data_IF_054719678322
#
_entry.id   IF_054719678322
#
_cell.length_a   1.000
_cell.length_b   1.000
_cell.length_c   1.000
_cell.angle_alpha   90.00
_cell.angle_beta   90.00
_cell.angle_gamma   90.00
#
_symmetry.space_group_name_H-M   'P 1'
#
loop_
_entity.id
_entity.type
_entity.pdbx_description
1 polymer ?
#
# COMPACT_ATOMS: atom_id res chain seq x y z
N UNK A 1 -2.94 -16.97 9.98
CA UNK A 1 -2.61 -17.44 8.74
C UNK A 1 -2.20 -16.03 7.82
N UNK A 2 -1.22 -16.56 7.09
CA UNK A 2 -0.51 -16.00 6.21
C UNK A 2 -1.85 -15.66 4.94
N UNK A 3 -2.09 -14.05 4.24
CA UNK A 3 -3.00 -14.65 3.50
C UNK A 3 -2.66 -14.90 1.86
N UNK A 4 -3.33 -15.73 1.43
CA UNK A 4 -2.91 -16.45 -0.23
C UNK A 4 -1.88 -15.20 -1.22
N UNK A 5 -2.47 -14.32 -0.99
CA UNK A 5 -2.65 -12.98 -1.75
C UNK A 5 -2.39 -11.43 -0.88
N UNK A 6 -1.07 -11.02 -1.41
CA UNK A 6 -0.91 -9.36 -0.73
C UNK A 6 -2.69 -8.82 -1.04
N UNK A 7 -2.69 -7.58 -0.12
CA UNK A 7 -3.60 -6.49 -0.55
C UNK A 7 -3.19 -5.96 -0.71
N UNK A 8 -3.63 -4.99 -1.26
CA UNK A 8 -3.40 -3.23 -0.95
C UNK A 8 -4.16 -2.40 -1.63
N UNK A 9 -4.54 -1.48 -0.45
CA UNK A 9 -5.26 -0.53 -0.66
C UNK A 9 -4.67 1.07 -1.79
N UNK A 10 -5.96 1.23 -2.25
CA UNK A 10 -5.06 2.21 -3.34
C UNK A 10 -6.20 3.70 -3.28
N UNK A 11 -5.91 4.49 -2.81
CA UNK A 11 -6.72 5.69 -2.32
C UNK A 11 -5.89 7.37 -3.12
N UNK A 12 -6.81 7.83 -3.98
CA UNK A 12 -6.65 8.81 -4.33
C UNK A 12 -6.61 10.73 -3.19
N UNK A 13 -5.63 10.52 -2.50
CA UNK A 13 -5.03 11.91 -1.81
C UNK A 13 -5.23 13.18 -2.15
N UNK A 14 -6.56 14.14 -2.06
CA UNK A 14 -6.33 15.70 -2.28
C UNK A 14 -6.98 16.07 -3.53
N UNK A 15 -6.95 15.08 -4.78
CA UNK A 15 -7.55 15.29 -5.73
C UNK A 15 -7.62 13.36 -6.52
N UNK A 16 -9.08 13.45 -7.14
CA UNK A 16 -8.62 12.61 -8.07
C UNK A 16 -7.46 12.04 -9.23
N UNK A 17 -7.06 10.63 -9.24
CA UNK A 17 -5.92 10.37 -10.19
C UNK A 17 -5.99 9.13 -11.17
N UNK A 18 -6.86 9.56 -12.44
CA UNK A 18 -6.88 8.46 -12.88
C UNK A 18 -5.58 7.15 -13.07
N UNK A 19 -4.45 7.73 -12.74
CA UNK A 19 -3.41 6.35 -12.36
C UNK A 19 -3.63 5.08 -11.82
N UNK A 20 -4.63 5.42 -10.23
CA UNK A 20 -5.13 4.96 -9.54
C UNK A 20 -5.81 3.77 -9.85
N UNK A 21 -6.86 3.82 -11.05
CA UNK A 21 -7.60 2.43 -11.65
C UNK A 21 -6.46 2.12 -12.86
N UNK A 22 -5.81 2.68 -13.32
CA UNK A 22 -4.60 1.64 -14.19
C UNK A 22 -3.79 0.74 -13.67
N UNK A 23 -3.40 1.35 -12.49
CA UNK A 23 -2.62 0.54 -11.59
C UNK A 23 -3.16 -0.39 -10.41
N UNK A 24 -4.11 -0.10 -10.51
CA UNK A 24 -5.24 -0.89 -9.70
C UNK A 24 -5.75 -2.36 -10.63
N UNK A 25 -5.70 -1.88 -11.93
CA UNK A 25 -5.93 -2.87 -13.24
C UNK A 25 -4.72 -3.78 -12.86
N UNK A 26 -3.54 -3.64 -13.40
CA UNK A 26 -1.98 -4.35 -13.61
C UNK A 26 -2.07 -4.92 -11.75
N UNK A 27 -2.33 -4.38 -10.91
CA UNK A 27 -1.70 -5.30 -9.60
C UNK A 27 -3.00 -6.58 -9.67
N UNK A 28 -4.08 -5.96 -10.17
CA UNK A 28 -4.83 -7.32 -10.25
C UNK A 28 -4.60 -8.44 -10.91
N UNK A 29 -3.85 -7.76 -12.59
CA UNK A 29 -3.89 -8.66 -13.56
C UNK A 29 -2.76 -9.61 -13.09
N UNK A 30 -2.06 -9.00 -12.17
CA UNK A 30 -0.78 -10.11 -11.37
C UNK A 30 -0.73 -10.63 -10.35
N UNK A 31 -1.97 -10.65 -9.96
CA UNK A 31 -2.73 -11.73 -8.73
C UNK A 31 -2.42 -10.72 -7.35
N UNK A 32 -2.82 -9.45 -7.64
CA UNK A 32 -2.58 -8.92 -6.22
C UNK A 32 -4.09 -8.82 -5.88
N UNK A 33 -4.64 -8.97 -4.53
CA UNK A 33 -5.68 -8.58 -4.28
C UNK A 33 -6.12 -6.99 -3.83
N UNK A 34 -6.68 -5.88 -4.62
CA UNK A 34 -6.70 -4.31 -4.98
C UNK A 34 -8.16 -3.94 -4.21
N UNK A 35 -8.00 -3.06 -3.20
CA UNK A 35 -9.37 -2.45 -2.47
C UNK A 35 -9.09 -1.15 -3.65
N UNK A 36 -10.14 -0.45 -4.12
CA UNK A 36 -9.87 1.44 -4.56
C UNK A 36 -10.54 2.25 -4.07
N UNK A 37 -10.38 2.46 -2.43
CA UNK A 37 -11.50 3.61 -2.18
C UNK A 37 -11.72 5.03 -2.53
N UNK A 38 -10.97 5.52 -3.49
CA UNK A 38 -11.50 6.24 -4.49
C UNK A 38 -10.94 7.84 -3.26
N UNK A 39 -11.43 8.70 -3.56
CA UNK A 39 -10.81 9.96 -3.25
C UNK A 39 -11.39 10.14 -1.70
N UNK A 40 -9.68 10.35 -0.94
CA UNK A 40 -10.17 10.91 0.55
C UNK A 40 -9.34 11.92 0.61
N UNK A 41 -9.74 12.60 1.62
CA UNK A 41 -9.37 14.12 1.97
C UNK A 41 -8.11 14.62 3.12
N UNK A 42 -8.35 13.39 3.93
CA UNK A 42 -7.82 13.48 5.37
C UNK A 42 -7.18 12.27 5.34
N UNK A 43 -6.39 12.67 6.34
CA UNK A 43 -5.26 11.67 7.23
C UNK A 43 -6.01 10.19 7.77
N UNK A 44 -7.16 11.20 8.64
CA UNK A 44 -8.11 10.55 9.46
C UNK A 44 -8.90 8.90 8.42
N UNK A 45 -9.06 9.81 7.39
CA UNK A 45 -9.88 9.01 6.78
C UNK A 45 -9.69 7.86 6.25
N UNK A 46 -8.09 8.37 5.64
CA UNK A 46 -7.54 7.12 5.38
C UNK A 46 -6.68 6.12 6.58
N UNK A 47 -6.55 6.60 7.44
CA UNK A 47 -6.21 5.65 8.41
C UNK A 47 -7.55 4.74 8.69
N UNK A 48 -8.91 5.54 8.95
CA UNK A 48 -9.68 4.34 9.15
C UNK A 48 -10.34 3.62 8.30
N UNK A 49 -9.87 4.25 7.08
CA UNK A 49 -10.16 3.12 5.72
C UNK A 49 -8.67 2.00 5.73
N UNK A 50 -7.56 2.12 6.09
CA UNK A 50 -6.35 1.55 6.20
C UNK A 50 -7.11 0.24 7.17
N UNK A 51 -7.40 0.82 8.24
CA UNK A 51 -8.22 -0.39 9.40
C UNK A 51 -9.33 -0.51 9.19
N UNK A 52 -10.18 -0.50 8.39
CA UNK A 52 -11.16 -1.56 7.87
C UNK A 52 -10.74 -2.68 7.02
N UNK A 53 -9.79 -2.19 6.32
CA UNK A 53 -9.68 -2.82 5.01
C UNK A 53 -8.30 -3.67 5.01
N UNK A 54 -7.66 -3.67 6.18
CA UNK A 54 -6.54 -4.09 6.94
C UNK A 54 -5.48 -4.55 5.52
N UNK A 55 -5.29 -3.80 4.79
CA UNK A 55 -4.32 -4.02 3.71
C UNK A 55 -2.84 -4.40 4.41
N UNK A 56 -2.21 -5.01 3.31
CA UNK A 56 -0.58 -5.34 3.20
C UNK A 56 0.39 -3.90 2.86
N UNK A 57 -0.35 -3.20 1.85
CA UNK A 57 0.19 -1.80 1.92
C UNK A 57 -0.68 -1.18 1.26
N UNK A 58 -0.31 0.38 0.99
CA UNK A 58 -1.17 1.37 0.97
C UNK A 58 -0.25 1.94 -0.55
N UNK A 59 -1.22 2.18 -1.45
CA UNK A 59 -0.39 3.40 -2.35
C UNK A 59 -1.26 4.10 -2.43
N UNK A 60 -0.83 5.86 -2.15
CA UNK A 60 -1.40 6.96 -2.50
C UNK A 60 -1.48 7.24 -3.72
N UNK A 61 -2.26 8.06 -4.45
CA UNK A 61 -2.03 8.63 -5.66
C UNK A 61 -2.65 9.70 -5.42
N UNK A 62 -2.29 10.55 -6.88
CA UNK A 62 -3.10 12.41 -6.51
C UNK A 62 -2.13 13.34 -6.43
N UNK A 63 -2.95 13.77 -5.06
CA UNK A 63 -1.40 15.03 -4.41
C UNK A 63 -0.47 14.40 -3.69
N UNK A 64 -0.38 12.73 -3.45
CA UNK A 64 1.21 12.61 -2.97
C UNK A 64 0.45 11.97 -1.20
N UNK A 65 0.95 11.27 -0.66
CA UNK A 65 1.03 10.64 0.70
C UNK A 65 1.16 11.55 1.77
N UNK A 66 -0.04 11.94 2.55
CA UNK A 66 -0.04 12.92 3.53
C UNK A 66 1.12 13.09 4.34
N UNK A 67 2.10 14.09 5.15
CA UNK A 67 2.63 13.63 6.46
C UNK A 67 2.00 13.34 7.63
N UNK A 68 3.19 12.36 8.15
CA UNK A 68 2.53 11.50 9.09
C UNK A 68 1.91 10.30 8.70
N UNK A 69 1.65 9.86 7.38
CA UNK A 69 0.79 8.73 6.99
C UNK A 69 1.43 7.53 7.11
N UNK A 70 2.61 7.02 7.40
CA UNK A 70 3.15 5.54 7.31
C UNK A 70 3.62 5.74 9.10
N UNK A 71 3.76 6.60 9.46
CA UNK A 71 3.24 6.74 11.50
C UNK A 71 2.23 5.96 11.87
N UNK A 72 0.73 6.84 10.93
CA UNK A 72 -0.41 6.54 11.08
C UNK A 72 -0.68 5.09 11.31
N UNK A 73 -0.40 4.62 10.11
CA UNK A 73 -0.96 3.23 9.56
C UNK A 73 -0.21 1.82 10.41
N UNK A 74 0.64 2.41 11.69
CA UNK A 74 1.34 1.32 12.63
C UNK A 74 1.81 0.02 11.42
N UNK A 75 2.29 -0.11 10.46
CA UNK A 75 3.36 -1.24 10.13
C UNK A 75 2.81 -1.70 9.37
N UNK A 76 1.64 -0.92 8.42
CA UNK A 76 1.12 -1.19 6.95
C UNK A 76 2.08 -0.49 6.15
N UNK A 77 3.16 -0.86 4.70
CA UNK A 77 3.70 -0.76 4.16
C UNK A 77 3.22 0.61 2.82
N UNK A 78 4.09 1.83 3.00
CA UNK A 78 3.15 2.82 1.89
C UNK A 78 3.82 2.86 0.79
N UNK A 79 3.11 2.37 -0.22
CA UNK A 79 4.51 2.43 -1.30
C UNK A 79 4.48 4.13 -2.23
N UNK A 80 6.14 3.84 -2.20
CA UNK A 80 6.92 5.07 -2.71
C UNK A 80 5.87 5.67 -3.48
N UNK A 81 6.17 7.02 -3.77
CA UNK A 81 5.05 7.79 -4.52
C UNK A 81 6.00 7.47 -6.40
N UNK A 82 6.54 7.37 -6.31
CA UNK A 82 7.67 6.62 -7.62
C UNK A 82 6.88 5.45 -8.06
N UNK A 83 7.00 4.23 -7.56
CA UNK A 83 6.40 3.05 -7.32
C UNK A 83 4.59 2.99 -7.25
N UNK A 84 4.26 4.13 -6.75
CA UNK A 84 2.74 4.25 -7.37
C UNK A 84 2.25 5.02 -8.66
N UNK A 85 3.03 5.60 -8.87
CA UNK A 85 2.85 6.22 -10.39
C UNK A 85 3.40 5.70 -11.35
N UNK A 86 4.32 4.54 -11.38
CA UNK A 86 4.79 3.02 -11.96
C UNK A 86 4.20 1.93 -12.26
N UNK A 87 3.33 1.39 -12.70
CA UNK A 87 2.41 -0.16 -12.45
C UNK A 87 3.38 -1.20 -12.46
N UNK A 88 4.73 -0.94 -13.31
CA UNK A 88 5.27 -2.09 -13.01
C UNK A 88 6.65 -2.46 -11.99
N UNK A 89 6.77 -0.89 -11.48
CA UNK A 89 7.41 -0.39 -10.23
C UNK A 89 6.57 -0.98 -8.91
N UNK A 90 5.70 -0.25 -9.14
CA UNK A 90 4.39 -1.48 -7.76
C UNK A 90 4.52 -2.78 -7.77
N UNK A 91 4.40 -2.95 -8.96
CA UNK A 91 4.54 -4.89 -8.78
C UNK A 91 5.64 -5.54 -8.20
N UNK A 92 6.80 -5.01 -9.12
CA UNK A 92 8.41 -5.29 -8.60
C UNK A 92 8.73 -4.80 -6.98
N UNK A 93 7.88 -3.63 -6.43
CA UNK A 93 8.31 -3.41 -4.87
C UNK A 93 7.21 -4.61 -4.08
N UNK A 94 5.98 -4.64 -4.58
CA UNK A 94 5.13 -6.01 -3.77
C UNK A 94 5.65 -7.17 -3.67
N UNK A 95 6.58 -7.36 -4.64
CA UNK A 95 7.16 -8.77 -4.62
C UNK A 95 8.30 -8.72 -3.91
N UNK A 96 9.41 -7.78 -4.19
CA UNK A 96 10.52 -7.70 -3.71
C UNK A 96 10.74 -6.83 -2.01
N UNK A 97 10.14 -6.07 -2.05
CA UNK A 97 10.04 -5.19 -1.07
C UNK A 97 9.56 -5.81 0.09
N UNK A 98 9.32 -7.15 0.14
CA UNK A 98 8.74 -8.52 1.34
C UNK A 98 10.15 -8.53 2.15
N UNK A 99 10.94 -8.34 1.39
CA UNK A 99 12.60 -8.60 1.91
C UNK A 99 12.77 -7.47 2.75
N UNK A 100 13.29 -7.66 3.60
CA UNK A 100 13.65 -6.62 4.61
C UNK A 100 12.77 -5.93 5.99
N UNK A 101 12.07 -6.61 6.43
CA UNK A 101 11.58 -5.94 7.81
C UNK A 101 11.30 -7.36 8.65
N UNK A 102 11.75 -8.37 8.59
CA UNK A 102 11.66 -9.47 9.59
C UNK A 102 12.94 -10.25 9.58
N UNK A 103 13.95 -9.81 9.59
CA UNK A 103 14.97 -11.00 10.20
C UNK A 103 15.69 -9.88 11.65
N UNK A 104 14.84 -10.17 12.26
CA UNK A 104 15.91 -10.13 13.52
C UNK A 104 16.35 -11.77 13.98
N UNK A 105 17.23 -11.61 14.26
CA UNK A 105 17.30 -13.49 14.50
C UNK A 105 16.98 -13.84 15.98
N UNK A 106 16.79 -14.82 16.50
CA UNK A 106 16.20 -15.86 17.07
C UNK A 106 17.47 -15.81 17.93
N UNK A 107 17.70 -15.20 19.16
CA UNK A 107 18.74 -14.90 19.86
C UNK A 107 18.80 -15.93 20.79
N UNK A 108 18.27 -17.25 20.69
CA UNK A 108 18.25 -18.37 21.49
C UNK A 108 19.41 -19.07 21.37
N UNK A 109 20.89 -18.56 22.09
CA UNK A 109 21.89 -19.21 22.48
C UNK A 109 21.94 -19.46 23.74
N UNK A 110 21.57 -20.64 24.26
CA UNK A 110 22.11 -21.53 25.11
C UNK A 110 22.64 -21.01 26.20
#
# INVERSE_FOLDING_TARGET
MRRERPRVLLVEFGRPDPAAVALARVLRDDGVEVVHAGRLDTLEQLRSTAEQEDPDAVGVLGAGPPPGLADALNGVLVLPAEAAGDPGKAVEWLRGGRSHTADAPSDRAR
#
